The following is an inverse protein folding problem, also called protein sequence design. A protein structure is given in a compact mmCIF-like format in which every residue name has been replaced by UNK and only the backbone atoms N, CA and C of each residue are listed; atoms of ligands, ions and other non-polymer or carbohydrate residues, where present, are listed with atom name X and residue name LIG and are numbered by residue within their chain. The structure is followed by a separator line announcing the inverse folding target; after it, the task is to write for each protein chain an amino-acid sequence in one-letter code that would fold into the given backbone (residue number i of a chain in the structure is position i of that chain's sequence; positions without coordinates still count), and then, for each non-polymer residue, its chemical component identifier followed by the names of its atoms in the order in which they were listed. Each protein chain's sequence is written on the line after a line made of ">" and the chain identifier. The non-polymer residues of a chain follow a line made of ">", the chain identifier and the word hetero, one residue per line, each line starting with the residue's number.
data_IF_986757235157
#
_entry.id   IF_986757235157
#
_cell.length_a   1.000
_cell.length_b   1.000
_cell.length_c   1.000
_cell.angle_alpha   90.00
_cell.angle_beta   90.00
_cell.angle_gamma   90.00
#
_symmetry.space_group_name_H-M   'P 1'
#
loop_
_entity.id
_entity.type
_entity.pdbx_description
1 polymer ?
#
# COMPACT_ATOMS: atom_id res chain seq x y z
N UNK A 1 2.94 -10.69 1.60
CA UNK A 1 3.88 -11.97 1.02
C UNK A 1 4.45 -12.42 2.69
N UNK A 2 4.29 -13.64 3.03
CA UNK A 2 4.80 -14.62 4.06
C UNK A 2 6.02 -15.20 2.91
N UNK A 3 6.70 -15.85 4.54
CA UNK A 3 7.89 -17.06 3.91
C UNK A 3 7.35 -17.86 2.84
N UNK A 4 6.49 -18.51 2.99
CA UNK A 4 5.85 -19.85 2.30
C UNK A 4 5.17 -19.25 1.07
N UNK A 5 4.81 -18.06 0.72
CA UNK A 5 4.17 -17.97 -0.63
C UNK A 5 5.63 -17.27 -1.14
N UNK A 6 6.41 -16.81 -0.60
CA UNK A 6 7.75 -16.20 -1.24
C UNK A 6 8.73 -17.81 -1.75
N UNK A 7 8.66 -18.56 -0.27
CA UNK A 7 9.29 -19.91 -0.89
C UNK A 7 8.99 -20.92 -2.09
N UNK A 8 7.14 -20.51 -2.58
CA UNK A 8 7.04 -20.75 -3.83
C UNK A 8 7.05 -20.37 -4.98
N UNK A 9 7.33 -18.68 -4.75
CA UNK A 9 7.94 -17.93 -5.96
C UNK A 9 9.35 -18.63 -6.34
N UNK A 10 10.37 -18.58 -4.60
CA UNK A 10 11.65 -19.26 -5.03
C UNK A 10 11.82 -20.30 -6.04
N UNK A 11 11.21 -20.97 -5.49
CA UNK A 11 10.98 -21.88 -6.79
C UNK A 11 10.49 -22.53 -7.73
N UNK A 12 10.37 -21.09 -8.25
CA UNK A 12 10.04 -20.67 -9.73
C UNK A 12 10.93 -20.04 -10.76
N UNK A 13 11.31 -20.86 -11.90
CA UNK A 13 12.04 -19.86 -12.69
C UNK A 13 11.66 -18.32 -12.70
N UNK A 14 12.35 -17.77 -13.45
CA UNK A 14 12.03 -16.57 -14.01
C UNK A 14 11.24 -16.93 -15.44
N UNK A 15 10.44 -15.55 -15.24
CA UNK A 15 9.56 -15.33 -16.16
C UNK A 15 8.95 -13.60 -16.69
N UNK A 16 7.82 -13.46 -17.13
CA UNK A 16 8.05 -12.10 -17.43
C UNK A 16 7.23 -11.48 -16.32
N UNK A 17 6.99 -11.89 -15.11
CA UNK A 17 6.52 -11.24 -14.38
C UNK A 17 6.87 -11.78 -13.10
N UNK A 18 8.28 -12.34 -13.23
CA UNK A 18 9.12 -12.99 -11.92
C UNK A 18 10.64 -12.67 -12.18
N UNK A 19 11.22 -11.62 -11.83
CA UNK A 19 12.32 -11.04 -11.74
C UNK A 19 13.36 -11.53 -10.28
N UNK A 20 14.52 -12.08 -10.41
CA UNK A 20 15.66 -12.19 -9.39
C UNK A 20 16.61 -11.26 -9.16
N UNK A 21 16.90 -10.13 -8.02
CA UNK A 21 18.10 -9.61 -7.98
C UNK A 21 19.23 -9.69 -6.82
N UNK A 22 20.60 -10.13 -7.13
CA UNK A 22 20.95 -10.19 -5.63
C UNK A 22 22.03 -9.31 -5.14
N UNK A 23 21.26 -8.02 -5.42
CA UNK A 23 21.86 -6.70 -4.31
C UNK A 23 20.63 -5.94 -5.16
N UNK A 24 20.60 -5.27 -3.83
CA UNK A 24 19.26 -4.04 -3.94
C UNK A 24 20.36 -2.66 -4.82
N UNK A 25 19.59 -2.06 -5.83
CA UNK A 25 20.21 -1.08 -6.44
C UNK A 25 21.08 -0.13 -5.93
N UNK A 26 22.08 0.83 -5.61
CA UNK A 26 22.70 1.48 -5.29
C UNK A 26 21.89 3.25 -5.72
N UNK A 27 20.76 3.08 -5.34
CA UNK A 27 19.94 4.48 -5.20
C UNK A 27 20.58 5.72 -4.31
N UNK A 28 21.38 5.09 -2.84
CA UNK A 28 21.67 6.38 -2.06
C UNK A 28 23.34 6.52 -2.70
N UNK A 29 23.51 5.79 -3.65
CA UNK A 29 25.39 5.42 -3.92
C UNK A 29 25.58 7.40 -3.76
N UNK A 30 26.71 8.13 -3.67
CA UNK A 30 27.05 9.79 -3.10
C UNK A 30 27.47 10.41 -4.04
N UNK A 31 28.07 9.37 -5.20
CA UNK A 31 28.01 9.71 -7.07
C UNK A 31 26.74 9.94 -7.28
N UNK A 32 26.37 11.17 -7.63
CA UNK A 32 24.93 11.45 -8.38
C UNK A 32 24.43 10.61 -10.02
N UNK A 33 25.73 10.45 -10.48
CA UNK A 33 25.89 9.35 -12.03
C UNK A 33 25.28 8.56 -11.62
N UNK A 34 25.53 7.75 -10.81
CA UNK A 34 25.41 6.00 -10.12
C UNK A 34 24.71 6.19 -9.75
N UNK A 35 24.12 7.07 -8.86
CA UNK A 35 22.11 6.83 -8.27
C UNK A 35 21.13 6.80 -9.52
N UNK A 36 21.78 8.15 -10.57
CA UNK A 36 20.94 8.36 -11.90
C UNK A 36 20.68 7.20 -12.70
N UNK A 37 21.75 6.18 -12.19
CA UNK A 37 21.35 4.89 -13.24
C UNK A 37 20.92 3.81 -12.90
N UNK A 38 21.45 3.63 -11.34
CA UNK A 38 20.76 2.57 -10.43
C UNK A 38 19.47 2.75 -10.39
N UNK A 39 19.03 4.22 -10.21
CA UNK A 39 17.07 4.57 -10.46
C UNK A 39 16.46 4.28 -12.02
N UNK A 40 17.17 4.42 -12.89
CA UNK A 40 17.48 4.28 -13.98
C UNK A 40 17.15 2.51 -14.45
N UNK A 41 17.83 1.38 -13.71
CA UNK A 41 17.85 0.58 -13.79
C UNK A 41 16.51 -0.43 -12.91
N UNK A 42 16.41 0.15 -11.60
CA UNK A 42 15.05 -0.29 -10.84
C UNK A 42 13.70 -0.08 -11.90
N UNK A 43 13.70 1.29 -12.12
CA UNK A 43 12.47 2.29 -13.09
C UNK A 43 12.43 0.82 -14.07
N UNK A 44 13.12 0.61 -15.30
CA UNK A 44 13.04 -0.31 -16.46
C UNK A 44 13.01 -1.57 -15.30
N UNK A 45 12.77 -2.26 -14.62
CA UNK A 45 12.91 -3.71 -14.29
C UNK A 45 11.15 -3.18 -13.84
N UNK A 46 11.09 -2.30 -12.71
CA UNK A 46 9.25 -1.88 -12.36
C UNK A 46 8.14 -1.86 -13.75
N UNK A 47 8.85 -1.21 -14.59
CA UNK A 47 7.90 -0.99 -16.01
C UNK A 47 8.28 -2.29 -16.81
N UNK A 48 8.86 -3.04 -16.74
CA UNK A 48 8.84 -4.23 -17.55
C UNK A 48 7.84 -5.16 -16.66
N UNK A 49 8.33 -5.24 -15.68
CA UNK A 49 6.96 -6.22 -15.34
C UNK A 49 5.90 -6.17 -14.85
N UNK A 50 5.18 -4.61 -15.05
CA UNK A 50 3.90 -3.99 -15.02
C UNK A 50 3.37 -4.26 -16.20
N UNK A 51 4.29 -4.10 -17.07
CA UNK A 51 3.60 -4.14 -18.16
C UNK A 51 3.73 -5.66 -18.64
N UNK A 52 4.22 -6.39 -18.48
CA UNK A 52 5.19 -8.19 -18.69
C UNK A 52 5.11 -8.21 -20.42
N UNK A 53 4.59 -9.22 -20.49
CA UNK A 53 4.83 -10.19 -22.14
C UNK A 53 3.12 -10.02 -22.22
N UNK A 54 2.48 -10.40 -23.83
CA UNK A 54 1.51 -10.94 -24.38
C UNK A 54 1.27 -12.73 -23.44
N UNK A 55 0.27 -12.73 -22.78
CA UNK A 55 -0.43 -13.68 -22.20
C UNK A 55 -0.26 -13.97 -20.33
N UNK A 56 0.73 -12.30 -20.17
CA UNK A 56 0.98 -12.37 -19.24
C UNK A 56 0.47 -10.72 -17.90
N UNK A 57 0.45 -9.84 -19.05
CA UNK A 57 0.16 -8.47 -18.66
C UNK A 57 -0.80 -8.04 -17.60
N UNK A 58 -1.64 -9.11 -17.63
CA UNK A 58 -2.99 -9.41 -16.66
C UNK A 58 -2.79 -9.79 -15.36
N UNK A 59 -1.42 -10.12 -14.92
CA UNK A 59 -0.98 -11.42 -13.39
C UNK A 59 -0.14 -10.14 -13.07
N UNK A 60 0.33 -10.66 -11.04
CA UNK A 60 0.87 -9.47 -10.36
C UNK A 60 2.62 -10.23 -11.05
N UNK A 61 3.34 -8.79 -10.85
CA UNK A 61 4.58 -8.81 -11.02
C UNK A 61 5.28 -8.44 -9.90
N UNK A 62 6.67 -9.68 -9.43
CA UNK A 62 7.71 -9.96 -8.10
C UNK A 62 8.93 -9.54 -9.01
N UNK A 63 9.23 -8.56 -8.20
CA UNK A 63 10.89 -8.38 -8.20
C UNK A 63 11.58 -8.73 -6.38
N UNK A 64 12.16 -9.39 -6.58
CA UNK A 64 12.78 -10.37 -5.14
C UNK A 64 14.22 -9.84 -5.34
N UNK A 65 14.51 -9.12 -4.35
CA UNK A 65 15.87 -8.68 -4.02
C UNK A 65 16.46 -9.65 -2.72
N UNK A 66 18.19 -9.63 -3.21
CA UNK A 66 18.62 -10.81 -2.07
C UNK A 66 18.07 -12.11 -2.86
N UNK A 67 18.30 -12.58 -3.98
CA UNK A 67 18.62 -13.83 -4.70
C UNK A 67 19.16 -13.93 -6.26
N UNK A 68 20.32 -14.72 -6.16
CA UNK A 68 20.89 -14.83 -7.53
C UNK A 68 20.22 -15.87 -8.30
N UNK A 69 20.86 -15.84 -9.76
CA UNK A 69 20.57 -16.74 -10.46
C UNK A 69 20.56 -18.20 -10.38
N UNK A 70 21.46 -18.61 -8.90
CA UNK A 70 21.37 -20.08 -8.65
C UNK A 70 20.40 -19.95 -7.50
N UNK A 71 20.17 -19.16 -6.96
CA UNK A 71 18.93 -18.81 -5.88
C UNK A 71 19.65 -19.25 -4.20
N UNK A 72 20.80 -18.93 -4.66
CA UNK A 72 21.41 -18.94 -3.20
C UNK A 72 20.97 -16.97 -2.72
N UNK A 73 20.83 -17.30 -1.45
CA UNK A 73 20.08 -16.15 -0.82
C UNK A 73 21.19 -15.38 -0.12
N UNK A 74 20.76 -13.80 -0.24
CA UNK A 74 21.59 -12.78 0.20
C UNK A 74 21.02 -11.45 1.04
N UNK A 75 21.63 -11.43 2.53
CA UNK A 75 20.98 -10.79 3.36
C UNK A 75 20.42 -9.28 2.71
N UNK A 76 19.34 -8.66 2.55
CA UNK A 76 19.40 -7.03 2.39
C UNK A 76 18.52 -6.59 3.96
N UNK A 77 18.93 -6.82 5.11
CA UNK A 77 18.84 -6.51 6.59
C UNK A 77 19.18 -4.70 6.38
N UNK A 78 20.34 -4.31 5.70
CA UNK A 78 20.72 -2.86 5.74
C UNK A 78 20.18 -2.12 4.48
N UNK A 79 19.27 -2.98 4.06
CA UNK A 79 18.64 -1.69 2.41
C UNK A 79 17.38 -1.27 3.25
N UNK A 80 17.61 -0.22 3.55
CA UNK A 80 16.14 0.82 3.75
C UNK A 80 15.41 1.50 2.56
N UNK A 81 13.90 0.56 2.64
CA UNK A 81 13.30 1.29 0.96
C UNK A 81 11.97 1.90 1.82
N UNK A 82 11.92 3.45 0.96
CA UNK A 82 10.62 3.91 1.40
C UNK A 82 9.79 3.53 0.02
N UNK A 83 8.34 2.72 0.04
CA UNK A 83 7.69 2.48 -1.04
C UNK A 83 7.17 3.27 -1.99
N UNK A 84 6.55 4.70 -0.64
CA UNK A 84 6.11 5.84 -1.24
C UNK A 84 7.55 6.52 -2.37
N UNK A 85 8.54 6.61 -2.22
CA UNK A 85 9.60 6.96 -2.99
C UNK A 85 10.24 6.29 -4.20
N UNK A 86 9.70 5.07 -4.11
CA UNK A 86 10.04 4.50 -5.47
C UNK A 86 8.75 4.64 -6.44
N UNK A 87 7.61 4.40 -5.72
CA UNK A 87 6.40 4.62 -6.73
C UNK A 87 6.55 6.20 -7.50
N UNK A 88 6.38 7.25 -6.44
CA UNK A 88 6.78 8.61 -6.78
C UNK A 88 7.53 9.03 -8.30
N UNK A 89 8.72 7.55 -7.64
CA UNK A 89 9.90 7.93 -8.61
C UNK A 89 10.11 6.93 -10.06
N UNK A 90 9.34 6.06 -10.25
CA UNK A 90 8.64 5.47 -11.13
C UNK A 90 7.78 6.33 -11.79
N UNK A 91 6.60 6.93 -11.47
CA UNK A 91 5.84 7.66 -11.95
C UNK A 91 5.82 8.70 -12.87
N UNK A 92 7.54 9.30 -12.16
CA UNK A 92 8.26 10.58 -12.97
C UNK A 92 8.69 10.24 -14.20
N UNK A 93 8.26 8.85 -14.44
CA UNK A 93 8.83 8.44 -15.60
C UNK A 93 8.00 7.61 -16.62
N UNK A 94 6.99 7.52 -16.27
CA UNK A 94 5.75 6.93 -17.06
C UNK A 94 4.38 7.44 -16.91
N UNK A 95 4.41 6.81 -18.07
CA UNK A 95 2.65 7.48 -18.39
C UNK A 95 1.72 6.18 -18.83
N UNK A 96 0.61 5.79 -18.69
CA UNK A 96 -0.14 6.40 -17.53
C UNK A 96 0.39 5.83 -16.22
N UNK A 97 0.16 6.68 -15.12
CA UNK A 97 1.28 6.74 -13.72
C UNK A 97 0.46 5.32 -13.50
N UNK A 98 1.59 4.20 -12.87
CA UNK A 98 1.51 3.21 -12.17
C UNK A 98 0.76 3.55 -10.55
N UNK A 99 -0.65 2.86 -10.47
CA UNK A 99 -1.20 3.02 -9.21
C UNK A 99 -0.82 3.17 -7.96
N UNK A 100 -0.43 1.93 -7.77
CA UNK A 100 0.32 1.22 -6.55
C UNK A 100 1.45 0.27 -7.31
N UNK A 101 2.03 -0.05 -6.09
CA UNK A 101 3.21 -0.94 -5.05
C UNK A 101 3.27 -1.18 -3.96
N UNK A 102 3.46 -2.29 -3.74
CA UNK A 102 3.77 -2.89 -2.46
C UNK A 102 5.48 -3.44 -2.54
N UNK A 103 6.03 -3.18 -0.78
CA UNK A 103 7.20 -2.99 -0.69
C UNK A 103 7.20 -4.11 0.10
N UNK A 104 7.80 -5.27 0.71
CA UNK A 104 7.87 -6.18 1.81
C UNK A 104 9.29 -6.56 2.01
N UNK A 105 9.41 -6.47 3.28
CA UNK A 105 10.15 -7.82 4.32
C UNK A 105 9.85 -8.69 4.62
N UNK A 106 10.66 -10.27 3.92
CA UNK A 106 10.01 -11.32 4.04
C UNK A 106 11.65 -11.92 4.98
N UNK A 107 11.92 -12.63 6.09
CA UNK A 107 12.72 -13.15 6.60
C UNK A 107 12.56 -15.09 6.13
N UNK A 108 13.89 -15.28 5.65
CA UNK A 108 13.99 -16.91 4.95
C UNK A 108 15.44 -16.98 5.49
N UNK A 109 15.28 -18.36 6.27
CA UNK A 109 16.81 -19.03 6.60
C UNK A 109 17.30 -18.11 6.75
N UNK A 110 17.51 -17.17 8.07
CA UNK A 110 18.17 -16.14 8.88
C UNK A 110 18.38 -14.61 7.98
N UNK A 111 17.69 -14.84 6.46
CA UNK A 111 18.17 -13.85 6.30
C UNK A 111 17.16 -13.15 5.50
N UNK A 112 17.35 -11.73 5.73
CA UNK A 112 15.93 -10.33 5.24
C UNK A 112 16.01 -10.10 3.68
N UNK A 113 15.15 -11.24 2.90
CA UNK A 113 14.31 -10.36 1.32
C UNK A 113 13.93 -9.64 1.46
N UNK A 114 13.90 -8.82 0.67
CA UNK A 114 12.82 -7.36 -0.31
C UNK A 114 12.30 -8.40 -1.44
N UNK A 115 11.00 -7.84 -1.40
CA UNK A 115 9.95 -8.08 -2.53
C UNK A 115 9.62 -6.77 -2.95
N UNK A 116 9.09 -6.07 -4.09
CA UNK A 116 8.40 -5.57 -5.01
C UNK A 116 7.55 -6.11 -5.44
N UNK A 117 6.50 -5.91 -4.98
CA UNK A 117 5.11 -6.47 -5.71
C UNK A 117 4.41 -5.64 -6.23
N UNK A 118 4.14 -5.90 -7.95
CA UNK A 118 3.57 -5.08 -8.77
C UNK A 118 2.30 -5.32 -9.19
N UNK A 119 1.18 -5.06 -8.71
CA UNK A 119 -0.10 -5.12 -8.93
C UNK A 119 -0.38 -5.33 -10.34
N UNK A 120 -1.18 -5.79 -10.95
CA UNK A 120 -1.42 -5.74 -12.85
C UNK A 120 -2.49 -4.80 -12.89
N UNK A 121 -2.16 -3.82 -13.73
CA UNK A 121 -2.52 -2.53 -13.96
C UNK A 121 -3.55 -2.92 -15.24
N UNK A 122 -4.44 -2.06 -16.02
CA UNK A 122 -5.27 -1.80 -16.93
C UNK A 122 -4.94 -1.15 -17.82
N UNK A 123 -3.43 -0.65 -17.68
CA UNK A 123 -2.74 0.36 -18.92
C UNK A 123 -1.59 -0.50 -19.05
N UNK A 124 -0.82 0.16 -19.79
CA UNK A 124 0.32 -0.32 -20.79
C UNK A 124 0.91 0.90 -20.45
N UNK A 125 1.91 0.88 -19.89
CA UNK A 125 3.19 1.97 -19.24
C UNK A 125 4.02 2.49 -20.09
N UNK A 126 4.19 3.55 -20.90
CA UNK A 126 5.18 3.70 -21.26
C UNK A 126 5.87 4.94 -20.81
N UNK A 127 7.25 4.84 -21.09
CA UNK A 127 8.32 6.10 -20.51
C UNK A 127 7.92 7.65 -20.81
N UNK A 128 7.85 8.68 -20.43
CA UNK A 128 7.88 9.89 -20.62
C UNK A 128 8.97 10.51 -20.71
N UNK A 129 10.07 10.15 -20.44
CA UNK A 129 11.62 10.71 -20.77
C UNK A 129 12.63 10.05 -20.60
N UNK A 130 14.14 10.21 -20.99
CA UNK A 130 15.03 9.50 -21.16
C UNK A 130 15.34 8.67 -20.13
N UNK A 131 15.48 7.32 -20.03
CA UNK A 131 16.31 6.44 -19.38
C UNK A 131 17.53 6.28 -19.19
N UNK A 132 18.30 6.59 -18.26
CA UNK A 132 19.90 5.66 -18.34
C UNK A 132 20.24 4.76 -17.53
N UNK A 133 20.83 3.90 -17.91
CA UNK A 133 21.45 2.46 -17.12
C UNK A 133 22.73 2.11 -16.54
N UNK A 134 22.77 0.86 -15.60
CA UNK A 134 24.31 1.52 -15.13
C UNK A 134 25.18 1.05 -16.30
N UNK A 135 24.57 0.13 -17.85
CA UNK A 135 25.51 -0.26 -18.38
C UNK A 135 25.70 0.91 -19.90
N UNK A 136 25.38 2.42 -19.21
CA UNK A 136 25.52 3.40 -20.00
C UNK A 136 24.87 3.28 -21.36
N UNK A 137 23.75 2.47 -20.90
CA UNK A 137 22.50 2.26 -22.12
C UNK A 137 21.73 3.33 -22.03
N UNK A 138 21.12 4.12 -23.07
CA UNK A 138 20.19 5.41 -22.80
C UNK A 138 19.21 4.94 -23.06
N UNK A 139 17.99 5.00 -23.07
CA UNK A 139 16.66 4.41 -23.63
C UNK A 139 15.81 5.80 -23.52
N UNK A 140 15.19 6.31 -25.28
CA UNK A 140 14.95 7.73 -25.47
C UNK A 140 13.11 7.38 -24.70
N UNK A 141 12.85 8.46 -24.40
CA UNK A 141 11.23 9.00 -24.17
C UNK A 141 10.45 8.15 -25.12
N UNK A 142 9.46 7.76 -24.09
CA UNK A 142 8.25 7.20 -25.69
C UNK A 142 8.55 6.04 -25.91
N UNK A 143 8.98 4.72 -25.13
CA UNK A 143 9.52 3.25 -25.34
C UNK A 143 8.56 2.62 -24.00
N UNK A 144 8.15 1.47 -24.16
CA UNK A 144 7.32 0.56 -23.71
C UNK A 144 8.55 -0.80 -23.07
N UNK A 145 8.67 -0.99 -22.21
CA UNK A 145 9.01 -2.11 -21.83
C UNK A 145 9.16 -3.30 -21.84
N UNK A 146 9.26 -4.39 -21.93
CA UNK A 146 8.67 -5.49 -21.61
C UNK A 146 9.42 -6.82 -21.06
N UNK A 147 9.29 -7.79 -20.80
CA UNK A 147 9.82 -9.41 -20.55
C UNK A 147 9.78 -9.83 -21.29
N UNK A 148 11.07 -10.14 -21.86
CA UNK A 148 10.86 -11.65 -22.64
C UNK A 148 11.98 -12.45 -22.46
N UNK A 149 11.24 -13.74 -21.53
CA UNK A 149 11.72 -14.53 -21.03
C UNK A 149 12.68 -13.91 -19.50
N UNK A 150 13.71 -14.04 -19.61
CA UNK A 150 14.83 -13.59 -18.74
C UNK A 150 15.45 -11.66 -19.04
N UNK A 151 15.01 -11.66 -20.12
CA UNK A 151 15.58 -10.11 -20.44
C UNK A 151 14.35 -9.07 -20.90
N UNK A 152 15.09 -8.03 -20.63
CA UNK A 152 13.55 -7.05 -20.49
C UNK A 152 14.51 -6.62 -22.29
N UNK A 153 13.63 -6.09 -23.25
CA UNK A 153 13.47 -5.36 -24.59
C UNK A 153 12.70 -3.88 -24.56
N UNK A 154 12.64 -3.56 -25.50
CA UNK A 154 11.59 -2.59 -25.67
C UNK A 154 10.54 -3.22 -27.02
N UNK A 155 9.37 -2.70 -26.58
CA UNK A 155 8.24 -3.77 -26.97
C UNK A 155 8.08 -3.05 -28.42
N UNK A 156 7.99 -3.80 -29.59
CA UNK A 156 7.38 -3.68 -30.66
C UNK A 156 5.98 -2.91 -31.27
N UNK A 157 5.20 -2.53 -31.72
CA UNK A 157 4.30 -2.08 -31.78
C UNK A 157 3.03 -3.07 -31.86
N UNK A 158 3.22 -3.99 -32.64
CA UNK A 158 2.52 -5.14 -32.34
C UNK A 158 2.25 -5.83 -30.76
N UNK A 159 3.18 -5.62 -30.86
CA UNK A 159 3.77 -6.68 -28.71
C UNK A 159 3.01 -5.74 -28.24
N UNK A 160 3.05 -4.26 -28.19
CA UNK A 160 2.51 -3.11 -27.39
C UNK A 160 0.82 -3.02 -27.76
N UNK A 161 0.36 -3.69 -29.34
CA UNK A 161 -1.48 -3.65 -29.38
C UNK A 161 -1.62 -4.59 -28.54
N UNK A 162 -1.26 -6.13 -28.35
CA UNK A 162 -1.58 -7.10 -27.94
C UNK A 162 -1.64 -6.86 -26.37
N UNK A 163 -0.81 -6.05 -26.11
CA UNK A 163 -0.80 -5.80 -24.68
C UNK A 163 -1.85 -5.45 -23.86
N UNK A 164 -2.34 -4.09 -24.91
CA UNK A 164 -3.23 -2.89 -24.16
C UNK A 164 -4.50 -3.79 -24.67
N UNK A 165 -5.04 -4.37 -25.68
CA UNK A 165 -5.82 -5.57 -25.76
C UNK A 165 -5.91 -6.62 -24.66
N UNK A 166 -5.14 -7.58 -24.12
CA UNK A 166 -5.11 -8.09 -22.80
C UNK A 166 -5.46 -7.51 -21.75
N UNK A 167 -4.91 -6.71 -21.74
CA UNK A 167 -5.18 -5.36 -20.07
C UNK A 167 -6.48 -4.67 -20.45
N UNK A 168 -6.88 -4.51 -21.24
CA UNK A 168 -8.28 -3.61 -21.39
C UNK A 168 -9.04 -5.25 -21.20
N UNK A 169 -8.71 -6.14 -22.11
CA UNK A 169 -9.91 -7.38 -21.96
C UNK A 169 -10.18 -7.96 -20.26
N UNK A 170 -9.02 -7.91 -19.68
CA UNK A 170 -8.77 -8.50 -18.30
C UNK A 170 -10.14 -7.80 -17.34
N UNK A 171 -10.97 -8.59 -16.97
CA UNK A 171 -12.49 -7.84 -16.76
C UNK A 171 -12.72 -7.44 -15.21
N UNK A 172 -11.23 -7.33 -14.11
CA UNK A 172 -11.14 -6.91 -13.08
C UNK A 172 -10.73 -5.40 -12.94
N UNK A 173 -12.09 -4.58 -12.59
CA UNK A 173 -12.26 -3.41 -12.05
C UNK A 173 -10.50 -3.72 -10.90
N UNK A 174 -9.93 -2.82 -10.77
CA UNK A 174 -8.84 -2.13 -9.62
C UNK A 174 -9.41 -3.32 -8.10
N UNK A 175 -10.47 -3.02 -8.17
CA UNK A 175 -11.53 -2.96 -6.88
C UNK A 175 -11.14 -4.92 -6.88
N UNK A 176 -11.56 -5.53 -7.90
CA UNK A 176 -11.89 -6.46 -8.03
C UNK A 176 -10.30 -7.11 -8.21
N UNK A 177 -9.08 -7.06 -8.59
CA UNK A 177 -8.03 -7.40 -8.73
C UNK A 177 -7.42 -7.12 -7.29
N UNK A 178 -7.71 -6.64 -6.30
CA UNK A 178 -6.88 -6.49 -5.25
C UNK A 178 -8.46 -7.15 -4.14
N UNK A 179 -9.79 -7.65 -4.47
CA UNK A 179 -10.23 -8.39 -3.78
C UNK A 179 -9.62 -9.87 -4.05
N UNK A 180 -9.23 -10.62 -5.07
CA UNK A 180 -8.54 -11.66 -5.74
C UNK A 180 -7.17 -11.57 -5.19
N UNK A 181 -6.73 -10.39 -5.02
CA UNK A 181 -5.42 -10.51 -4.50
C UNK A 181 -5.50 -11.08 -2.92
N UNK A 182 -6.06 -10.52 -2.13
CA UNK A 182 -6.55 -10.73 -0.80
C UNK A 182 -6.99 -11.53 -0.79
N UNK A 183 -8.05 -12.62 -1.58
CA UNK A 183 -8.79 -14.17 -1.79
C UNK A 183 -7.41 -14.81 -1.49
N UNK A 184 -6.36 -14.58 -2.64
CA UNK A 184 -5.34 -15.73 -2.69
C UNK A 184 -4.59 -15.39 -1.46
N UNK A 185 -4.18 -14.63 -0.74
CA UNK A 185 -3.63 -14.24 0.57
C UNK A 185 -4.40 -15.36 1.68
N UNK A 186 -5.37 -15.10 1.59
CA UNK A 186 -6.34 -16.02 3.14
C UNK A 186 -6.26 -17.27 2.65
N UNK A 187 -6.55 -17.73 1.27
CA UNK A 187 -6.12 -19.20 0.71
C UNK A 187 -4.64 -19.44 1.29
N UNK A 188 -3.56 -18.82 1.08
CA UNK A 188 -2.83 -18.88 1.73
C UNK A 188 -2.28 -19.15 3.28
N UNK A 189 -3.37 -18.18 3.46
CA UNK A 189 -3.18 -18.46 5.07
C UNK A 189 -3.77 -19.77 5.51
N UNK A 190 -4.46 -20.60 5.21
CA UNK A 190 -5.22 -21.45 4.69
C UNK A 190 -4.71 -22.59 4.75
N UNK A 191 -3.83 -22.56 4.06
CA UNK A 191 -2.82 -23.23 3.62
C UNK A 191 -1.48 -23.79 5.10
N UNK A 192 -1.21 -22.40 5.19
CA UNK A 192 -1.03 -22.46 6.12
C UNK A 192 -0.94 -22.64 7.69
N UNK A 193 -2.18 -22.48 7.78
CA UNK A 193 -2.91 -23.19 9.16
C UNK A 193 -3.26 -24.35 9.35
N UNK A 194 -3.69 -24.93 8.28
CA UNK A 194 -3.54 -26.35 7.65
C UNK A 194 -2.05 -27.31 7.71
N UNK A 195 -1.20 -27.00 7.47
CA UNK A 195 0.15 -27.28 7.37
C UNK A 195 0.89 -27.16 9.43
N UNK A 196 0.56 -25.68 10.11
CA UNK A 196 0.55 -26.02 11.62
C UNK A 196 -0.37 -27.01 12.22
N UNK A 197 -1.89 -27.13 12.31
CA UNK A 197 -2.52 -28.05 12.48
C UNK A 197 -1.19 -29.68 12.59
N UNK A 198 -1.52 -29.79 11.18
CA UNK A 198 -0.84 -31.04 11.06
C UNK A 198 0.62 -31.09 11.92
N UNK A 199 1.51 -30.60 11.93
CA UNK A 199 2.80 -30.20 13.06
C UNK A 199 2.32 -30.14 14.84
N UNK A 200 1.57 -29.72 14.95
CA UNK A 200 0.89 -29.15 16.16
C UNK A 200 0.75 -31.10 16.45
N UNK A 201 -0.36 -32.03 15.62
CA UNK A 201 -1.00 -33.09 16.19
C UNK A 201 -0.06 -34.15 16.38
N UNK A 202 1.38 -33.93 15.13
CA UNK A 202 2.55 -34.63 15.08
C UNK A 202 3.68 -34.75 16.17
N UNK A 203 3.20 -33.12 17.45
CA UNK A 203 4.60 -32.93 17.89
C UNK A 203 4.14 -33.40 19.22
N UNK A 204 5.12 -34.06 19.89
CA UNK A 204 5.61 -34.73 21.24
C UNK A 204 5.63 -34.00 22.46
N UNK A 205 6.50 -32.78 22.05
CA UNK A 205 7.24 -31.46 23.13
C UNK A 205 6.02 -30.43 23.38
N UNK A 206 5.18 -30.85 24.46
CA UNK A 206 4.47 -29.75 25.28
C UNK A 206 5.03 -27.61 24.95
N UNK A 207 6.32 -27.92 25.02
CA UNK A 207 7.15 -26.26 24.94
C UNK A 207 6.46 -26.04 23.21
N UNK A 208 6.79 -27.18 22.58
CA UNK A 208 7.08 -26.57 21.05
C UNK A 208 5.51 -26.53 20.44
N UNK A 209 4.73 -27.76 20.63
CA UNK A 209 2.90 -27.33 20.60
C UNK A 209 2.49 -25.81 21.24
N UNK A 210 3.07 -25.36 22.42
CA UNK A 210 2.47 -24.21 22.93
C UNK A 210 3.00 -22.96 21.81
N UNK A 211 4.09 -22.95 21.31
CA UNK A 211 4.45 -22.21 20.10
C UNK A 211 3.94 -22.40 19.15
N UNK A 212 3.18 -23.76 18.83
CA UNK A 212 3.02 -23.85 17.44
C UNK A 212 1.14 -23.08 17.69
N UNK A 213 0.82 -23.02 19.03
CA UNK A 213 -0.64 -22.43 19.25
C UNK A 213 -0.79 -21.09 19.15
N UNK A 214 0.15 -20.34 19.46
CA UNK A 214 0.52 -19.02 19.37
C UNK A 214 0.13 -18.44 17.72
N UNK A 215 1.23 -19.34 16.93
CA UNK A 215 1.57 -18.78 15.76
C UNK A 215 -0.16 -19.18 14.90
N UNK A 216 -0.45 -20.11 15.09
CA UNK A 216 -1.89 -20.66 14.45
C UNK A 216 -3.19 -19.49 15.46
N UNK A 217 -2.84 -18.88 16.05
CA UNK A 217 -3.79 -17.93 16.64
C UNK A 217 -3.39 -16.54 16.03
N UNK A 218 -2.04 -16.22 15.72
CA UNK A 218 -1.68 -15.30 15.07
C UNK A 218 -2.00 -15.39 13.39
N UNK A 219 -1.86 -16.07 12.96
CA UNK A 219 -2.62 -16.46 11.63
C UNK A 219 -4.59 -16.03 11.07
N UNK A 220 -4.80 -16.65 12.33
CA UNK A 220 -6.48 -16.39 12.71
C UNK A 220 -6.83 -15.31 12.57
N UNK A 221 -5.70 -14.47 13.50
CA UNK A 221 -6.06 -12.94 13.42
C UNK A 221 -6.19 -12.22 12.06
N UNK A 222 -5.09 -12.63 11.54
CA UNK A 222 -4.55 -12.13 10.39
C UNK A 222 -5.30 -12.58 9.26
N UNK A 223 -5.89 -13.59 9.00
CA UNK A 223 -7.07 -14.53 8.40
C UNK A 223 -8.12 -13.35 8.43
N UNK A 224 -8.67 -12.82 9.44
CA UNK A 224 -10.39 -12.41 10.37
C UNK A 224 -9.78 -10.85 9.15
N UNK A 225 -9.03 -10.29 9.92
CA UNK A 225 -8.22 -9.14 8.89
C UNK A 225 -8.28 -8.93 7.37
N UNK A 226 -8.05 -9.90 6.80
CA UNK A 226 -8.16 -9.95 5.23
C UNK A 226 -9.70 -10.56 4.75
N UNK A 227 -10.06 -10.96 5.41
CA UNK A 227 -11.74 -11.40 4.79
C UNK A 227 -12.30 -10.41 5.37
N UNK A 228 -12.20 -9.21 6.30
CA UNK A 228 -12.98 -8.19 6.52
C UNK A 228 -12.80 -7.05 5.66
N UNK A 229 -11.69 -6.97 4.81
CA UNK A 229 -10.91 -6.14 3.61
C UNK A 229 -11.36 -6.47 2.95
N UNK A 230 -11.56 -7.84 2.25
CA UNK A 230 -12.52 -8.34 1.24
C UNK A 230 -14.05 -8.18 1.41
N UNK A 231 -14.65 -8.39 1.95
CA UNK A 231 -15.84 -7.80 2.39
C UNK A 231 -16.23 -6.76 2.15
N UNK A 232 -15.17 -5.47 2.54
CA UNK A 232 -15.44 -4.29 2.64
C UNK A 232 -15.18 -3.60 1.28
N UNK A 233 -14.52 -4.36 0.45
CA UNK A 233 -14.26 -3.84 -0.68
C UNK A 233 -15.24 -4.46 -1.21
N UNK A 234 -15.96 -5.75 -1.19
CA UNK A 234 -17.35 -6.11 -1.92
C UNK A 234 -18.18 -5.20 -1.64
N UNK A 235 -18.56 -4.41 -0.60
CA UNK A 235 -19.83 -4.24 0.04
C UNK A 235 -19.32 -2.49 -0.01
N UNK A 236 -18.59 -1.87 -0.54
CA UNK A 236 -17.96 -1.03 -0.46
C UNK A 236 -18.81 0.13 -1.78
N UNK A 237 -19.81 -0.03 -1.88
CA UNK A 237 -20.90 0.87 -3.18
C UNK A 237 -21.48 1.86 -2.48
N UNK A 238 -21.18 1.83 -0.43
CA UNK A 238 -22.15 3.12 -0.14
C UNK A 238 -21.24 3.14 1.22
N UNK A 239 -20.87 4.77 1.95
CA UNK A 239 -20.21 5.15 2.82
C UNK A 239 -20.83 4.82 4.24
N UNK A 240 -22.02 4.27 4.37
CA UNK A 240 -22.50 3.48 5.68
C UNK A 240 -22.26 2.25 5.57
N UNK A 241 -21.58 1.84 4.78
CA UNK A 241 -20.88 0.10 5.17
C UNK A 241 -19.79 0.38 5.90
N UNK A 242 -18.44 1.25 5.25
CA UNK A 242 -17.64 1.62 5.86
C UNK A 242 -17.32 2.43 7.01
N UNK A 243 -18.86 3.07 7.47
CA UNK A 243 -18.99 3.98 8.52
C UNK A 243 -19.16 2.42 9.73
N UNK A 244 -19.80 1.20 9.76
CA UNK A 244 -20.33 0.31 11.14
C UNK A 244 -19.37 -0.50 10.18
N UNK A 245 -18.21 -0.61 9.60
CA UNK A 245 -16.74 -1.26 9.77
C UNK A 245 -16.12 -0.17 10.70
N UNK A 246 -15.85 0.35 10.51
CA UNK A 246 -14.96 1.49 10.99
C UNK A 246 -15.28 1.08 12.90
N UNK A 247 -16.73 1.52 13.46
CA UNK A 247 -17.21 1.58 14.06
C UNK A 247 -16.98 0.11 14.87
N UNK A 248 -17.25 -0.80 14.22
CA UNK A 248 -17.40 -2.59 14.65
C UNK A 248 -15.36 -2.77 14.69
N UNK A 249 -14.90 -1.92 14.22
CA UNK A 249 -13.18 -2.34 14.32
C UNK A 249 -12.98 -1.71 15.73
N UNK A 250 -13.25 -0.37 15.94
CA UNK A 250 -13.07 0.53 17.30
C UNK A 250 -13.99 -0.11 18.42
N UNK A 251 -15.05 -0.87 18.37
CA UNK A 251 -15.58 -1.81 19.50
C UNK A 251 -14.89 -2.64 19.78
N UNK A 252 -14.22 -3.52 18.88
CA UNK A 252 -13.16 -4.17 19.69
C UNK A 252 -12.24 -4.80 19.73
N UNK A 253 -11.57 -3.45 19.50
CA UNK A 253 -10.05 -3.00 20.27
C UNK A 253 -10.04 -1.72 21.12
N UNK A 254 -10.17 -1.61 22.45
CA UNK A 254 -10.06 -0.32 23.08
C UNK A 254 -8.90 0.53 22.71
N UNK A 255 -9.18 1.39 23.26
CA UNK A 255 -8.08 2.64 22.05
C UNK A 255 -6.71 2.85 22.72
N UNK A 256 -6.36 2.21 23.91
CA UNK A 256 -5.04 1.44 24.08
C UNK A 256 -4.14 0.71 23.80
N UNK A 257 -4.93 0.16 22.96
CA UNK A 257 -4.41 -1.42 22.16
C UNK A 257 -4.83 -1.33 20.70
N UNK A 258 -5.30 -0.26 20.13
CA UNK A 258 -5.01 -0.52 18.69
C UNK A 258 -3.48 -0.57 18.21
N UNK A 259 -3.51 -1.72 17.77
CA UNK A 259 -1.97 -1.73 16.23
C UNK A 259 -2.08 -0.90 15.66
N UNK A 260 -1.18 -0.01 15.13
CA UNK A 260 -0.46 1.19 13.92
C UNK A 260 -1.85 0.12 12.34
N UNK A 261 -1.46 -0.99 12.48
CA UNK A 261 -2.19 -1.67 11.24
C UNK A 261 -3.72 -1.74 11.05
N UNK A 262 -4.55 -1.25 12.49
CA UNK A 262 -5.58 -1.64 12.67
C UNK A 262 -6.16 0.42 12.83
N UNK A 263 -5.60 0.66 13.18
CA UNK A 263 -5.02 2.21 13.19
C UNK A 263 -5.35 2.86 11.46
N UNK A 264 -4.32 2.44 10.46
CA UNK A 264 -4.33 2.54 9.24
C UNK A 264 -5.82 2.37 8.37
N UNK A 265 -6.42 0.91 8.98
CA UNK A 265 -7.51 0.27 8.36
C UNK A 265 -8.85 1.21 9.01
N UNK A 266 -8.60 1.57 9.66
CA UNK A 266 -10.10 2.99 10.25
C UNK A 266 -9.48 4.05 9.35
N UNK A 267 -8.40 4.67 9.22
CA UNK A 267 -8.31 5.58 8.37
C UNK A 267 -8.39 5.85 7.02
N UNK A 268 -8.49 4.61 6.28
CA UNK A 268 -8.76 4.34 5.03
C UNK A 268 -10.18 4.13 4.86
N UNK A 269 -10.23 3.63 5.65
CA UNK A 269 -11.89 3.46 5.66
C UNK A 269 -13.00 4.36 5.94
N UNK A 270 -12.80 5.60 6.75
CA UNK A 270 -13.01 6.79 7.09
C UNK A 270 -13.22 7.86 5.95
N UNK A 271 -11.48 7.80 5.63
CA UNK A 271 -11.58 8.84 4.23
C UNK A 271 -12.34 8.49 2.99
N UNK A 272 -12.43 6.96 2.84
CA UNK A 272 -13.45 6.42 1.82
C UNK A 272 -15.05 6.86 1.83
N UNK A 273 -15.08 6.40 3.33
CA UNK A 273 -16.47 7.32 3.27
C UNK A 273 -16.71 8.53 3.64
N UNK A 274 -16.27 9.77 3.72
CA UNK A 274 -16.34 10.59 3.51
C UNK A 274 -16.00 11.42 1.78
N UNK A 275 -15.20 10.47 1.56
CA UNK A 275 -15.28 10.84 0.14
C UNK A 275 -16.38 10.54 -0.95
N UNK A 276 -17.29 9.32 -0.42
CA UNK A 276 -18.26 8.44 -1.30
C UNK A 276 -19.24 9.92 -1.05
N UNK A 277 -19.35 10.96 -0.74
CA UNK A 277 -20.46 11.68 -0.70
C UNK A 277 -21.89 11.97 -0.08
N UNK A 278 -22.27 10.57 -0.50
CA UNK A 278 -23.58 9.63 -0.02
C UNK A 278 -24.22 9.44 1.56
N UNK A 279 -23.48 9.77 2.30
CA UNK A 279 -23.50 10.14 3.71
C UNK A 279 -24.62 11.10 4.38
N UNK A 280 -25.48 10.51 5.27
CA UNK A 280 -26.42 11.07 5.83
C UNK A 280 -25.52 12.28 7.12
N UNK A 281 -26.31 13.31 7.04
CA UNK A 281 -24.66 14.46 8.26
C UNK A 281 -24.54 13.80 9.18
N UNK A 282 -25.14 13.11 10.36
CA UNK A 282 -25.01 12.47 11.24
C UNK A 282 -23.92 11.10 11.15
N UNK A 283 -23.72 10.56 10.59
CA UNK A 283 -22.60 9.71 9.77
C UNK A 283 -21.29 10.61 9.46
N UNK A 284 -21.43 11.53 8.81
CA UNK A 284 -20.55 12.25 7.83
C UNK A 284 -19.44 13.02 9.34
N UNK A 285 -20.38 13.72 10.33
CA UNK A 285 -19.96 14.30 11.41
C UNK A 285 -19.19 12.89 12.29
N UNK A 286 -19.76 11.52 12.65
CA UNK A 286 -18.91 11.18 13.46
C UNK A 286 -17.68 10.62 12.25
N UNK A 287 -17.73 10.36 11.11
CA UNK A 287 -16.78 9.86 10.60
C UNK A 287 -15.41 11.14 10.55
N UNK A 288 -15.91 12.07 10.47
CA UNK A 288 -14.82 13.66 10.79
C UNK A 288 -14.58 13.35 12.47
N UNK A 289 -14.96 13.52 12.86
CA UNK A 289 -15.00 13.25 14.34
C UNK A 289 -13.68 12.53 14.96
N UNK A 290 -13.79 11.34 14.38
CA UNK A 290 -12.89 9.99 14.70
C UNK A 290 -11.43 10.31 13.44
N UNK A 291 -11.87 10.75 12.34
CA UNK A 291 -10.54 10.97 11.85
C UNK A 291 -9.77 11.63 12.30
N UNK A 292 -10.18 13.09 12.51
CA UNK A 292 -9.58 14.15 12.98
C UNK A 292 -8.83 13.66 14.92
N UNK A 293 -9.39 13.06 15.39
CA UNK A 293 -8.89 12.39 16.68
C UNK A 293 -7.69 11.48 16.28
N UNK A 294 -7.95 10.66 15.66
CA UNK A 294 -7.24 9.27 14.64
C UNK A 294 -5.51 10.43 14.46
N UNK A 295 -5.57 11.47 13.90
CA UNK A 295 -3.85 12.21 13.63
C UNK A 295 -3.92 12.77 14.47
N UNK A 296 -4.73 13.81 15.77
CA UNK A 296 -4.30 14.23 16.74
C UNK A 296 -3.39 13.07 17.47
N UNK A 297 -3.98 11.99 18.01
CA UNK A 297 -2.67 11.36 18.32
C UNK A 297 -2.07 10.49 18.13
N UNK A 298 -1.75 10.69 16.79
CA UNK A 298 -0.50 10.30 15.90
C UNK A 298 0.27 11.52 15.91
N UNK A 299 0.25 12.90 16.34
CA UNK A 299 0.40 14.17 16.56
C UNK A 299 1.13 14.61 15.16
N UNK A 300 -0.48 14.00 13.93
CA UNK A 300 -0.16 14.40 12.78
C UNK A 300 -1.22 16.16 12.54
N UNK A 301 -0.78 16.68 12.91
CA UNK A 301 -1.50 18.05 13.19
C UNK A 301 -1.87 18.45 12.23
N UNK A 302 -1.18 18.35 11.10
CA UNK A 302 -1.77 18.93 9.73
C UNK A 302 -2.70 18.44 8.64
N UNK A 303 -2.73 17.23 8.87
CA UNK A 303 -4.20 15.84 8.50
C UNK A 303 -5.21 16.66 9.60
N UNK A 304 -4.62 16.22 10.82
CA UNK A 304 -5.79 16.95 11.36
C UNK A 304 -6.45 18.08 11.41
N UNK A 305 -5.97 19.19 11.11
CA UNK A 305 -6.19 20.69 10.74
C UNK A 305 -7.32 20.09 9.10
N UNK A 306 -6.78 19.76 8.34
CA UNK A 306 -7.35 19.63 6.78
C UNK A 306 -8.83 18.86 6.89
N UNK A 307 -8.85 18.02 7.84
CA UNK A 307 -9.87 17.11 8.05
C UNK A 307 -10.82 18.20 8.69
N UNK A 308 -10.43 19.01 10.24
CA UNK A 308 -11.62 19.61 10.89
C UNK A 308 -12.41 20.74 9.51
N UNK A 309 -11.33 21.52 8.85
CA UNK A 309 -11.58 22.39 7.79
C UNK A 309 -12.77 21.89 6.82
N UNK A 310 -13.06 20.80 6.27
CA UNK A 310 -13.44 19.74 5.68
C UNK A 310 -14.66 19.81 6.70
N UNK A 311 -14.92 19.22 7.23
CA UNK A 311 -15.89 19.20 8.35
C UNK A 311 -16.27 20.48 9.12
N UNK A 312 -16.14 21.31 8.65
CA UNK A 312 -16.72 22.98 9.03
C UNK A 312 -17.34 23.00 7.74
N UNK A 313 -16.66 22.87 6.23
CA UNK A 313 -16.87 23.85 4.96
C UNK A 313 -18.53 22.29 4.73
N UNK A 314 -18.53 21.47 5.07
CA UNK A 314 -19.74 20.16 4.83
C UNK A 314 -20.98 20.39 5.89
N UNK A 315 -21.09 21.42 7.14
CA UNK A 315 -22.04 21.25 7.92
C UNK A 315 -21.68 20.31 9.17
N UNK A 316 -20.61 19.75 8.67
CA UNK A 316 -20.04 17.72 9.44
C UNK A 316 -19.75 18.38 10.76
N UNK A 317 -19.60 19.46 11.42
CA UNK A 317 -19.41 19.83 12.83
C UNK A 317 -20.18 19.19 13.76
N UNK A 318 -19.74 18.84 15.00
CA UNK A 318 -20.59 18.88 16.43
C UNK A 318 -19.80 19.97 17.37
N UNK A 319 -20.60 20.47 18.34
CA UNK A 319 -19.56 20.86 19.38
C UNK A 319 -18.55 20.63 19.97
N UNK A 320 -18.42 18.94 20.10
CA UNK A 320 -17.37 18.48 20.67
C UNK A 320 -16.05 18.46 19.43
N UNK A 321 -16.55 18.14 17.92
CA UNK A 321 -15.15 18.96 16.76
C UNK A 321 -14.70 20.14 16.72
N UNK A 322 -15.69 20.85 17.42
CA UNK A 322 -15.64 22.50 17.20
C UNK A 322 -14.65 22.79 18.54
N UNK A 323 -14.84 21.77 19.33
CA UNK A 323 -13.98 21.89 20.56
C UNK A 323 -12.44 21.87 20.15
N UNK A 324 -12.55 20.54 19.74
CA UNK A 324 -11.36 19.53 19.22
C UNK A 324 -10.17 20.34 18.37
N UNK A 325 -11.50 20.49 16.79
CA UNK A 325 -10.61 21.65 16.20
C UNK A 325 -9.93 22.86 16.32
N UNK A 326 -10.72 24.07 17.24
CA UNK A 326 -10.14 24.89 17.44
C UNK A 326 -9.18 24.62 18.47
N UNK A 327 -8.34 24.08 19.56
CA UNK A 327 -7.31 22.74 19.94
C UNK A 327 -6.61 22.87 19.02
N UNK A 328 -6.34 22.52 17.76
CA UNK A 328 -5.82 21.96 16.52
C UNK A 328 -5.63 23.27 16.06
N UNK A 329 -5.80 23.99 15.64
CA UNK A 329 -5.69 25.63 14.99
C UNK A 329 -4.74 26.15 15.62
N UNK A 330 -4.96 26.34 17.49
CA UNK A 330 -4.16 26.94 18.52
C UNK A 330 -2.44 26.11 18.20
N UNK A 331 -2.75 25.01 18.39
CA UNK A 331 -1.38 24.75 18.03
C UNK A 331 -0.75 24.36 16.54
N UNK A 332 -1.77 24.38 15.72
CA UNK A 332 -0.94 24.53 14.43
C UNK A 332 -0.60 26.38 14.19
N UNK A 333 -1.14 27.14 14.30
CA UNK A 333 -0.80 28.54 15.07
C UNK A 333 0.77 28.49 15.60
N UNK A 334 1.13 27.69 16.08
CA UNK A 334 2.07 27.80 17.48
C UNK A 334 3.16 27.28 16.74
N UNK A 335 3.07 25.86 16.42
CA UNK A 335 3.96 25.31 15.58
C UNK A 335 4.24 25.23 13.97
N UNK A 336 3.47 25.72 13.31
CA UNK A 336 3.69 26.10 11.58
C UNK A 336 3.48 27.20 11.46
N UNK A 337 4.09 28.19 11.26
CA UNK A 337 3.95 29.73 11.17
C UNK A 337 3.53 29.87 9.54
N UNK A 338 3.80 28.92 8.71
CA UNK A 338 2.87 29.22 7.51
C UNK A 338 1.70 28.60 7.31
N UNK A 339 0.74 27.92 8.07
CA UNK A 339 -0.19 27.99 8.57
C UNK A 339 -0.83 28.99 9.49
N UNK A 340 -0.26 29.77 9.85
CA UNK A 340 -0.51 30.33 11.47
C UNK A 340 -1.84 31.43 11.00
N UNK A 341 -1.58 32.44 10.02
CA UNK A 341 -2.57 32.75 9.08
C UNK A 341 -4.27 32.77 8.69
N UNK A 342 -3.98 31.54 8.28
CA UNK A 342 -5.42 30.66 7.79
C UNK A 342 -5.79 29.80 9.00
N UNK A 343 -5.06 29.45 10.11
CA UNK A 343 -5.49 28.78 11.25
C UNK A 343 -5.93 29.79 12.17
N UNK A 344 -5.65 31.15 12.61
CA UNK A 344 -5.83 32.39 12.98
C UNK A 344 -7.55 32.38 12.33
N UNK A 345 -7.70 32.82 11.46
CA UNK A 345 -9.16 32.53 11.04
C UNK A 345 -10.03 31.64 11.27
N UNK A 346 -10.16 30.55 11.32
CA UNK A 346 -10.81 29.47 11.84
C UNK A 346 -10.86 29.41 12.86
N UNK A 347 -10.02 29.99 13.81
CA UNK A 347 -9.90 29.82 15.28
C UNK A 347 -11.16 30.97 15.53
N UNK A 348 -11.08 31.94 15.09
CA UNK A 348 -12.44 33.21 15.67
C UNK A 348 -13.53 32.22 15.25
N UNK A 349 -13.90 31.93 14.11
CA UNK A 349 -15.20 31.04 13.41
C UNK A 349 -15.56 30.71 14.42
N UNK A 350 -14.51 29.27 15.74
CA UNK A 350 -14.90 28.18 16.12
C UNK A 350 -15.48 28.74 17.26
N UNK A 351 -14.86 29.90 17.75
CA UNK A 351 -14.56 30.86 19.16
C UNK A 351 -16.18 31.29 18.95
N UNK A 352 -16.51 32.07 17.99
CA UNK A 352 -17.94 32.67 18.18
C UNK A 352 -18.78 31.66 17.72
N UNK A 353 -18.84 30.72 16.83
CA UNK A 353 -20.46 29.06 17.04
C UNK A 353 -20.23 28.82 18.72
N UNK A 354 -18.91 28.48 19.27
CA UNK A 354 -19.46 28.22 20.53
C UNK A 354 -19.98 29.01 21.41
N UNK A 355 -19.85 30.22 21.55
CA UNK A 355 -20.11 31.01 22.13
C UNK A 355 -21.93 31.38 21.66
N UNK A 356 -22.39 30.87 20.51
CA UNK A 356 -23.47 31.23 20.15
C UNK A 356 -24.68 30.06 20.66
N UNK A 357 -23.65 28.50 20.73
CA UNK A 357 -24.31 27.48 20.91
C UNK A 357 -24.39 27.24 22.60
N UNK A 358 -24.00 28.26 23.13
CA UNK A 358 -24.05 28.63 24.86
C UNK A 358 -24.46 29.13 25.50
N UNK A 359 -25.30 30.00 24.73
CA UNK A 359 -26.62 31.14 24.91
C UNK A 359 -27.80 29.98 24.55
#
# INVERSE_FOLDING_TARGET
>A
MNEAELRTLLNQPENPKLEFKREFYQIHHEDQQVRKQQWGELIKDILALANGHVGFAGKIGYLVIGVDEQRHLYDCTEVSINKQQILQRVNNYCQPHLPDLQVESVSIDGKKLIVIIIPPTPYLHETTQEIQTSNKKVFPAHITFVREGDSIVTAEEAVREAIKKEKASSPSSPNVRAIQHLQNRIDAIDVNLEAKRYELENTLDEKVKNQILSEIQELKIKKGFLVRKVSIRESASSGITLINHARGLKNKFPHDFISDEVRSEIEDVLRKAIDSRDLPIEELRWAYQEIVKLFDEDENLIDAYEFGVMALQTGAMTRELHQLHLDICRSICLLYPDYAKEAEKYIKIHEQILVEESV
#
